data_IF_574880520365
#
_entry.id   IF_574880520365
#
_cell.length_a   1.000
_cell.length_b   1.000
_cell.length_c   1.000
_cell.angle_alpha   90.00
_cell.angle_beta   90.00
_cell.angle_gamma   90.00
#
_symmetry.space_group_name_H-M   'P 1'
#
loop_
_entity.id
_entity.type
_entity.pdbx_description
1 polymer ?
#
# COMPACT_ATOMS: atom_id res chain seq x y z
N UNK A 1 -5.33 -7.41 -8.48
CA UNK A 1 -4.85 -6.81 -6.95
C UNK A 1 -4.61 -7.88 -5.82
N UNK A 2 -3.98 -7.61 -4.73
CA UNK A 2 -4.42 -8.73 -3.60
C UNK A 2 -4.20 -7.29 -2.40
N UNK A 3 -5.40 -7.82 -1.53
CA UNK A 3 -5.13 -6.87 -0.25
C UNK A 3 -3.96 -7.64 0.78
N UNK A 4 -3.49 -6.47 1.53
CA UNK A 4 -2.18 -7.27 2.53
C UNK A 4 -3.13 -6.29 3.63
N UNK A 5 -4.20 -7.72 4.86
CA UNK A 5 -4.37 -6.73 5.71
C UNK A 5 -4.04 -7.15 7.00
N UNK A 6 -4.20 -6.33 8.51
CA UNK A 6 -3.71 -7.43 9.39
C UNK A 6 -4.72 -8.02 10.66
N UNK A 7 -6.39 -7.71 9.61
CA UNK A 7 -6.73 -8.60 10.03
C UNK A 7 -7.80 -9.04 8.89
N UNK A 8 -9.04 -9.84 9.21
CA UNK A 8 -10.33 -10.36 8.10
C UNK A 8 -11.76 -9.06 8.33
N UNK A 9 -11.66 -8.45 9.21
CA UNK A 9 -12.66 -7.22 9.17
C UNK A 9 -13.28 -6.86 7.96
N UNK A 10 -12.38 -6.78 7.04
CA UNK A 10 -12.55 -6.18 5.62
C UNK A 10 -13.24 -7.03 4.64
N UNK A 11 -12.55 -8.64 5.39
CA UNK A 11 -13.63 -9.21 4.69
C UNK A 11 -15.30 -9.23 4.82
N UNK A 12 -16.08 -8.70 6.10
CA UNK A 12 -17.18 -8.40 6.19
C UNK A 12 -17.58 -7.67 5.11
N UNK A 13 -17.09 -6.46 4.57
CA UNK A 13 -17.51 -5.32 3.75
C UNK A 13 -17.11 -6.32 2.28
N UNK A 14 -16.04 -6.88 2.31
CA UNK A 14 -15.83 -7.43 0.41
C UNK A 14 -14.88 -8.64 0.87
N UNK A 15 -16.45 -9.73 0.72
CA UNK A 15 -15.73 -11.15 1.10
C UNK A 15 -15.00 -11.94 0.10
N UNK A 16 -15.38 -11.21 -1.56
CA UNK A 16 -14.10 -11.97 -2.50
C UNK A 16 -13.01 -11.41 -2.54
N UNK A 17 -12.21 -10.54 -1.79
CA UNK A 17 -10.84 -9.97 -2.12
C UNK A 17 -10.09 -10.41 -2.16
N UNK A 18 -9.29 -10.63 -3.47
CA UNK A 18 -7.56 -11.77 -2.89
C UNK A 18 -7.18 -10.74 -1.58
N UNK A 19 -6.49 -11.74 -0.97
CA UNK A 19 -5.99 -11.38 0.32
C UNK A 19 -4.84 -11.96 0.90
N UNK A 20 -3.92 -11.16 1.29
CA UNK A 20 -2.84 -12.18 2.33
C UNK A 20 -2.92 -11.54 4.26
N UNK A 21 -3.61 -12.42 4.93
CA UNK A 21 -3.47 -11.95 6.43
C UNK A 21 -1.71 -11.61 7.02
N UNK A 22 -1.46 -10.94 7.09
CA UNK A 22 -0.05 -10.52 7.65
C UNK A 22 -0.10 -10.48 9.19
N UNK A 23 -1.61 -10.21 9.93
CA UNK A 23 -1.14 -10.07 11.30
C UNK A 23 -0.53 -9.07 12.30
N UNK A 24 0.41 -9.76 13.11
CA UNK A 24 1.28 -8.34 13.50
C UNK A 24 2.57 -8.56 12.71
N UNK A 25 2.71 -9.20 11.72
CA UNK A 25 3.73 -9.27 10.94
C UNK A 25 3.51 -7.47 10.09
N UNK A 26 2.31 -7.07 9.56
CA UNK A 26 1.87 -5.90 9.50
C UNK A 26 2.09 -4.71 10.21
N UNK A 27 3.23 -3.68 10.42
CA UNK A 27 3.51 -2.70 10.89
C UNK A 27 2.67 -1.66 10.73
N UNK A 28 2.21 -0.81 12.06
CA UNK A 28 1.17 -0.05 11.49
C UNK A 28 1.35 1.23 10.72
N UNK A 29 0.50 1.18 9.31
CA UNK A 29 0.70 2.36 8.16
C UNK A 29 0.38 3.28 8.88
N UNK A 30 1.43 4.45 8.79
CA UNK A 30 1.20 6.30 9.49
C UNK A 30 0.87 6.91 7.89
N UNK A 31 0.01 7.81 8.38
CA UNK A 31 -0.18 8.51 7.44
C UNK A 31 0.79 9.86 7.46
N UNK A 32 1.80 9.88 8.01
CA UNK A 32 2.54 11.01 8.14
C UNK A 32 3.60 10.74 7.06
N UNK A 33 4.02 10.10 6.41
CA UNK A 33 5.06 8.88 5.51
C UNK A 33 6.13 8.18 5.72
N UNK A 34 6.26 7.27 5.54
CA UNK A 34 6.78 6.07 5.74
C UNK A 34 7.67 4.91 4.64
N UNK A 35 8.30 4.16 4.48
CA UNK A 35 8.52 3.58 3.87
C UNK A 35 7.57 2.14 3.27
N UNK A 36 7.28 1.98 2.56
CA UNK A 36 6.44 0.73 2.00
C UNK A 36 7.16 -0.12 1.59
N UNK A 37 8.01 -1.36 2.24
CA UNK A 37 9.61 -2.29 1.38
C UNK A 37 9.01 -3.50 1.25
N UNK A 38 9.03 -4.26 0.09
CA UNK A 38 8.71 -5.39 -0.37
C UNK A 38 9.61 -6.15 -0.37
N UNK A 39 10.42 -7.28 0.65
CA UNK A 39 11.74 -8.14 0.88
C UNK A 39 11.49 -9.32 0.30
N UNK A 40 12.08 -10.22 0.01
CA UNK A 40 12.08 -11.88 0.32
C UNK A 40 12.87 -12.31 1.84
N UNK A 41 12.16 -13.47 1.47
CA UNK A 41 12.60 -14.07 3.17
C UNK A 41 13.90 -13.87 3.83
N UNK A 42 14.91 -13.72 3.02
CA UNK A 42 16.42 -13.33 3.72
C UNK A 42 16.32 -11.82 3.52
N UNK A 43 15.84 -11.32 3.32
CA UNK A 43 15.79 -9.63 3.45
C UNK A 43 16.24 -8.75 2.49
N UNK A 44 16.20 -9.34 1.09
CA UNK A 44 16.51 -8.46 -0.36
C UNK A 44 15.53 -8.04 -0.31
N UNK A 45 15.76 -6.97 -0.75
CA UNK A 45 14.96 -5.62 -1.17
C UNK A 45 14.65 -5.76 -2.66
N UNK A 46 12.85 -6.45 -2.67
CA UNK A 46 12.65 -6.18 -4.21
C UNK A 46 11.84 -5.15 -5.07
N UNK A 47 11.04 -4.50 -3.64
CA UNK A 47 10.70 -3.28 -4.93
C UNK A 47 10.81 -2.23 -3.19
N UNK A 48 10.90 -0.74 -3.35
CA UNK A 48 10.52 0.20 -2.08
C UNK A 48 10.07 1.12 -2.80
N UNK A 49 9.14 1.86 -1.35
CA UNK A 49 8.92 3.49 -1.76
C UNK A 49 8.29 4.12 -1.04
N UNK A 50 9.20 5.54 -0.94
CA UNK A 50 8.73 6.26 0.58
C UNK A 50 7.06 6.51 0.04
N UNK A 51 6.29 6.50 0.58
CA UNK A 51 4.92 7.10 0.61
C UNK A 51 4.92 8.53 1.12
N UNK A 52 4.53 9.44 0.33
CA UNK A 52 4.48 10.98 0.98
C UNK A 52 2.69 11.39 0.81
N UNK A 53 2.13 11.95 2.24
CA UNK A 53 1.26 11.90 1.76
C UNK A 53 0.72 13.35 1.35
N UNK A 54 1.75 14.66 0.87
CA UNK A 54 2.15 15.42 -0.02
C UNK A 54 1.61 15.45 -1.77
N UNK A 55 0.97 14.00 -1.69
CA UNK A 55 1.07 13.54 -3.30
C UNK A 55 -0.86 13.08 -3.03
N UNK A 56 -1.63 13.18 -2.24
CA UNK A 56 -2.93 13.12 -2.33
C UNK A 56 -3.86 14.01 -1.57
N UNK A 57 -5.09 14.03 -1.50
CA UNK A 57 -5.61 15.06 -0.64
C UNK A 57 -6.02 14.60 0.98
N UNK A 58 -6.55 15.06 2.03
CA UNK A 58 -7.01 14.61 3.31
C UNK A 58 -8.52 13.76 2.93
N UNK A 59 -8.62 13.03 3.68
CA UNK A 59 -9.39 11.42 4.33
C UNK A 59 -9.87 10.78 2.78
N UNK A 60 -8.72 10.63 1.86
CA UNK A 60 -8.93 9.83 0.35
C UNK A 60 -7.55 8.97 0.19
N UNK A 61 -8.48 7.56 -0.04
CA UNK A 61 -6.78 6.92 -0.30
C UNK A 61 -5.87 7.36 -1.45
N UNK A 62 -4.56 7.25 -1.96
CA UNK A 62 -4.12 7.77 -2.36
C UNK A 62 -3.88 5.90 -3.93
N UNK A 63 -3.63 5.94 -5.11
CA UNK A 63 -3.69 5.31 -6.03
C UNK A 63 -2.61 5.16 -6.81
N UNK A 64 -1.56 4.97 -7.76
CA UNK A 64 -0.91 4.60 -8.40
C UNK A 64 -1.48 4.46 -10.48
N UNK A 65 -1.65 5.46 -10.77
CA UNK A 65 -2.22 5.88 -11.77
C UNK A 65 -1.83 5.36 -12.97
N UNK A 66 -0.48 4.42 -13.14
CA UNK A 66 0.31 3.96 -14.16
C UNK A 66 1.04 2.52 -13.39
N UNK A 67 0.87 1.50 -13.97
CA UNK A 67 1.81 0.43 -13.47
C UNK A 67 2.85 0.66 -13.87
N UNK A 68 3.33 0.84 -15.12
CA UNK A 68 4.35 0.84 -16.26
C UNK A 68 4.87 2.07 -15.86
N UNK A 69 4.77 2.84 -15.12
CA UNK A 69 5.42 3.76 -14.86
C UNK A 69 6.33 4.14 -13.34
N UNK A 70 7.19 4.84 -13.16
CA UNK A 70 7.94 4.65 -12.02
C UNK A 70 7.14 4.15 -10.39
N UNK A 71 6.71 4.01 -9.81
CA UNK A 71 6.33 4.40 -8.38
C UNK A 71 6.96 5.53 -7.52
N UNK A 72 8.14 5.86 -8.03
CA UNK A 72 8.98 6.93 -7.47
C UNK A 72 8.63 8.42 -7.74
N UNK A 73 7.94 8.34 -9.23
CA UNK A 73 7.24 9.67 -9.26
C UNK A 73 6.23 9.93 -8.62
N UNK A 74 6.37 11.00 -8.06
CA UNK A 74 4.26 11.58 -7.39
C UNK A 74 3.39 12.00 -8.21
N UNK A 75 3.77 12.61 -9.70
CA UNK A 75 2.88 12.40 -10.86
C UNK A 75 2.07 11.10 -11.08
N UNK A 76 2.38 9.83 -10.76
CA UNK A 76 2.16 8.62 -11.19
C UNK A 76 1.18 8.06 -9.82
N UNK A 77 0.75 8.97 -9.02
CA UNK A 77 -0.14 8.85 -8.32
C UNK A 77 -0.89 10.13 -7.78
N UNK A 78 -2.41 9.64 -7.39
CA UNK A 78 -3.42 10.51 -6.98
C UNK A 78 -4.47 10.23 -6.00
N UNK A 79 -5.37 10.56 -5.88
CA UNK A 79 -6.27 10.16 -5.12
C UNK A 79 -7.44 9.53 -6.08
N UNK A 80 -8.09 7.63 -4.93
CA UNK A 80 -8.69 7.29 -5.64
C UNK A 80 -10.27 7.65 -5.88
N UNK A 81 -10.80 7.47 -7.07
CA UNK A 81 -11.97 7.69 -7.60
C UNK A 81 -12.86 8.03 -6.55
#
# INVERSE_FOLDING_TARGET
>A
YIAILPNFNLLNIFPDIPHLNAGTGLSTLKNGGDNVVVANAEGVIIDSLRYSPEWGGEGVSLERRRANRSSLYSENWADSP
#
